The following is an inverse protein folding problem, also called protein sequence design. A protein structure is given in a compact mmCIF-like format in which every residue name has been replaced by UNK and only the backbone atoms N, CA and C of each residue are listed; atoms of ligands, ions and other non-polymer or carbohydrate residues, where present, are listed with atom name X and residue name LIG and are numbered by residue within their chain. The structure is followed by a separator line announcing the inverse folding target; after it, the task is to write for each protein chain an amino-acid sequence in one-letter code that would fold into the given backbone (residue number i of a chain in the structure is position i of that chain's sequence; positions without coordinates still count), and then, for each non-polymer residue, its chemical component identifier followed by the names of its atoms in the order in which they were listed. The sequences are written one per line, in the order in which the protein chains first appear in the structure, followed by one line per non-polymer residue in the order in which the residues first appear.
data_IF_158862380157
#
_entry.id   IF_158862380157
#
_cell.length_a   1.000
_cell.length_b   1.000
_cell.length_c   1.000
_cell.angle_alpha   90.00
_cell.angle_beta   90.00
_cell.angle_gamma   90.00
#
_symmetry.space_group_name_H-M   'P 1'
#
loop_
_entity.id
_entity.type
_entity.pdbx_description
1 polymer ?
#
# COMPACT_ATOMS: atom_id res chain seq x y z
N UNK A 1 49.45 18.80 -39.36
CA UNK A 1 49.34 18.45 -37.41
C UNK A 1 48.34 18.69 -36.70
N UNK A 2 47.10 19.63 -37.18
CA UNK A 2 45.96 20.19 -36.38
C UNK A 2 44.86 19.07 -36.76
N UNK A 3 44.82 18.57 -38.10
CA UNK A 3 43.91 17.37 -38.85
C UNK A 3 43.75 16.26 -37.73
N UNK A 4 45.14 15.28 -37.84
CA UNK A 4 44.93 14.52 -36.87
C UNK A 4 44.81 14.26 -35.62
N UNK A 5 45.46 15.80 -34.86
CA UNK A 5 44.81 15.52 -33.82
C UNK A 5 43.80 15.90 -33.57
N UNK A 6 42.78 16.24 -34.58
CA UNK A 6 41.06 16.55 -34.29
C UNK A 6 40.39 15.02 -35.02
N UNK A 7 40.90 14.58 -35.86
CA UNK A 7 40.39 13.03 -36.38
C UNK A 7 40.58 12.14 -34.73
N UNK A 8 42.02 12.21 -34.61
CA UNK A 8 42.16 11.30 -33.06
C UNK A 8 41.03 11.89 -32.10
N UNK A 9 40.81 12.86 -31.49
CA UNK A 9 39.81 13.24 -30.66
C UNK A 9 38.54 12.82 -30.81
N UNK A 10 38.07 13.05 -32.21
CA UNK A 10 36.53 12.78 -32.51
C UNK A 10 36.89 11.15 -32.31
N UNK A 11 37.05 10.29 -32.79
CA UNK A 11 37.49 8.74 -32.64
C UNK A 11 37.40 8.58 -30.68
N UNK A 12 38.28 9.25 -30.20
CA UNK A 12 38.06 9.07 -28.62
C UNK A 12 37.07 9.46 -28.19
N UNK A 13 35.88 10.77 -28.65
CA UNK A 13 34.84 10.85 -28.22
C UNK A 13 33.82 9.68 -28.54
N UNK A 14 33.72 9.00 -29.87
CA UNK A 14 33.09 8.48 -30.36
C UNK A 14 32.89 7.25 -29.82
N UNK A 15 34.37 6.81 -29.18
CA UNK A 15 34.39 5.45 -28.09
C UNK A 15 34.53 5.57 -26.55
N UNK A 16 34.47 6.47 -26.56
CA UNK A 16 33.47 7.06 -25.12
C UNK A 16 32.28 7.04 -24.80
N UNK A 17 31.82 7.78 -26.16
CA UNK A 17 30.11 7.40 -26.43
C UNK A 17 29.37 6.14 -26.20
N UNK A 18 30.20 4.92 -27.14
CA UNK A 18 29.77 4.06 -27.62
C UNK A 18 30.35 3.32 -26.50
N UNK A 19 31.15 3.50 -25.25
CA UNK A 19 31.40 3.04 -23.78
C UNK A 19 29.99 3.15 -23.04
N UNK A 20 29.48 4.20 -22.88
CA UNK A 20 28.70 5.26 -22.04
C UNK A 20 27.59 4.33 -22.32
N UNK A 21 26.94 4.51 -23.28
CA UNK A 21 25.78 3.98 -24.40
C UNK A 21 25.65 2.84 -23.65
N UNK A 22 26.38 1.75 -24.15
CA UNK A 22 26.43 0.54 -23.52
C UNK A 22 26.50 0.30 -21.30
N UNK A 23 27.09 1.46 -21.18
CA UNK A 23 27.10 1.32 -19.59
C UNK A 23 26.01 2.17 -18.80
N UNK A 24 24.92 0.76 -19.29
CA UNK A 24 23.73 0.32 -18.20
C UNK A 24 23.61 -1.40 -18.17
N UNK A 25 25.00 -1.94 -17.76
CA UNK A 25 24.97 -3.24 -17.86
C UNK A 25 24.75 -3.94 -17.03
N UNK A 26 23.16 -4.47 -17.67
CA UNK A 26 22.87 -6.04 -17.33
C UNK A 26 23.58 -6.64 -17.78
N UNK A 27 24.90 -7.53 -17.76
CA UNK A 27 25.35 -8.11 -18.46
C UNK A 27 24.88 -9.07 -19.18
N UNK A 28 24.83 -10.05 -20.61
CA UNK A 28 24.54 -11.10 -21.21
C UNK A 28 23.86 -11.75 -19.96
N UNK A 29 25.28 -12.43 -19.10
CA UNK A 29 25.51 -13.31 -17.79
C UNK A 29 24.27 -13.25 -16.85
N UNK A 30 24.04 -11.67 -16.21
CA UNK A 30 23.20 -11.48 -15.75
C UNK A 30 21.28 -11.73 -15.97
N UNK A 31 21.54 -11.34 -17.29
CA UNK A 31 20.05 -11.72 -17.79
C UNK A 31 20.15 -13.25 -18.40
N UNK A 32 21.08 -13.78 -18.74
CA UNK A 32 21.17 -15.49 -18.48
C UNK A 32 20.62 -15.86 -16.94
N UNK A 33 21.50 -15.40 -16.00
CA UNK A 33 21.02 -16.30 -14.71
C UNK A 33 19.73 -15.87 -14.39
N UNK A 34 19.24 -14.25 -14.63
CA UNK A 34 17.71 -14.25 -14.28
C UNK A 34 17.00 -14.84 -15.15
N UNK A 35 17.12 -15.42 -16.30
CA UNK A 35 16.04 -16.11 -16.89
C UNK A 35 16.10 -17.56 -17.02
N UNK A 36 17.26 -18.60 -16.25
CA UNK A 36 17.26 -19.42 -15.93
C UNK A 36 16.76 -19.75 -14.19
N UNK A 37 17.01 -18.65 -13.70
CA UNK A 37 16.19 -18.52 -12.16
C UNK A 37 14.46 -18.79 -12.32
N UNK A 38 14.34 -17.79 -13.59
CA UNK A 38 12.65 -17.73 -13.40
C UNK A 38 12.55 -19.31 -14.13
N UNK A 39 12.68 -20.10 -15.11
CA UNK A 39 12.91 -21.28 -15.68
C UNK A 39 12.82 -22.16 -14.89
N UNK A 40 13.63 -22.61 -13.52
CA UNK A 40 13.57 -23.37 -12.46
C UNK A 40 12.35 -22.79 -11.79
N UNK A 41 11.76 -21.47 -11.20
CA UNK A 41 10.79 -21.68 -10.35
C UNK A 41 9.45 -21.53 -11.07
N UNK A 42 9.73 -21.64 -12.26
CA UNK A 42 8.29 -21.85 -13.42
C UNK A 42 8.19 -23.46 -13.61
N UNK A 43 9.45 -24.31 -13.59
CA UNK A 43 9.53 -25.40 -13.54
C UNK A 43 9.48 -26.35 -12.29
N UNK A 44 8.68 -25.70 -10.93
CA UNK A 44 8.84 -25.74 -9.55
C UNK A 44 9.74 -26.88 -9.19
N UNK A 45 11.04 -26.39 -9.46
CA UNK A 45 11.92 -26.98 -8.72
C UNK A 45 12.63 -26.62 -7.82
N UNK A 46 12.32 -27.61 -6.33
CA UNK A 46 12.45 -26.99 -5.04
C UNK A 46 14.12 -27.36 -5.12
N UNK A 47 15.35 -26.60 -4.73
CA UNK A 47 16.64 -26.98 -4.74
C UNK A 47 17.07 -27.81 -3.27
N UNK A 48 16.93 -29.12 -3.16
CA UNK A 48 16.93 -29.71 -2.55
C UNK A 48 18.42 -30.22 -1.96
N UNK A 49 18.65 -29.45 -0.49
CA UNK A 49 20.06 -30.16 -0.29
C UNK A 49 20.07 -31.08 0.99
N UNK A 50 20.77 -32.38 1.01
CA UNK A 50 20.88 -32.86 2.58
C UNK A 50 20.45 -32.21 3.71
N UNK A 51 21.16 -31.09 3.47
CA UNK A 51 20.93 -29.84 4.92
C UNK A 51 19.98 -28.88 5.10
N UNK A 52 19.59 -28.27 3.98
CA UNK A 52 18.09 -27.82 4.38
C UNK A 52 17.04 -27.77 2.75
N UNK A 53 15.81 -27.28 2.61
CA UNK A 53 15.01 -27.17 1.31
C UNK A 53 14.80 -25.56 1.60
N UNK A 54 14.66 -25.40 0.40
CA UNK A 54 14.07 -23.50 0.01
C UNK A 54 13.18 -23.72 -0.91
N UNK A 55 12.48 -23.73 -0.52
CA UNK A 55 10.94 -23.22 -1.66
C UNK A 55 10.59 -21.49 -1.68
N UNK A 56 11.29 -21.37 -2.90
CA UNK A 56 10.58 -20.14 -3.68
C UNK A 56 8.84 -20.39 -4.75
N UNK A 57 8.25 -19.91 -2.76
CA UNK A 57 6.74 -19.37 -3.33
C UNK A 57 6.48 -18.16 -4.36
N UNK A 58 6.19 -18.01 -5.37
CA UNK A 58 5.78 -16.68 -5.98
C UNK A 58 4.65 -16.84 -6.17
N UNK A 59 3.88 -16.16 -4.76
CA UNK A 59 2.30 -16.28 -5.14
C UNK A 59 2.38 -15.17 -6.29
N UNK A 60 1.62 -15.29 -7.38
CA UNK A 60 1.54 -14.19 -8.13
C UNK A 60 0.49 -12.94 -7.16
N UNK A 61 1.21 -11.70 -7.43
CA UNK A 61 0.82 -10.77 -6.28
C UNK A 61 -0.08 -10.41 -6.73
N UNK A 62 -1.47 -10.45 -5.99
CA UNK A 62 -2.87 -9.71 -6.92
C UNK A 62 -1.82 -8.32 -5.42
N UNK A 63 -2.41 -7.32 -6.86
CA UNK A 63 -1.77 -5.88 -6.17
C UNK A 63 -2.27 -6.02 -4.92
N UNK A 64 -0.90 -5.53 -4.44
CA UNK A 64 -0.71 -5.39 -2.96
C UNK A 64 -1.76 -5.82 -1.77
N UNK A 65 -1.58 -7.39 -1.48
CA UNK A 65 -2.01 -7.48 0.13
C UNK A 65 -1.98 -6.38 1.12
N UNK A 66 -2.21 -5.13 1.04
CA UNK A 66 -2.86 -4.58 1.92
C UNK A 66 -3.06 -5.39 3.23
N UNK A 67 -2.13 -5.86 4.02
CA UNK A 67 -2.35 -6.09 5.20
C UNK A 67 -3.67 -6.02 5.40
N UNK A 68 -4.76 -7.16 5.68
CA UNK A 68 -6.18 -6.35 6.16
C UNK A 68 -6.02 -6.27 7.36
N UNK A 69 -5.68 -4.47 7.79
CA UNK A 69 -5.74 -4.19 8.66
C UNK A 69 -7.36 -3.77 8.72
N UNK A 70 -7.99 -4.29 9.94
CA UNK A 70 -9.29 -4.14 10.11
C UNK A 70 -9.00 -2.87 10.75
N UNK A 71 -9.33 -1.99 10.20
CA UNK A 71 -9.92 -0.64 11.12
C UNK A 71 -11.05 -0.85 12.22
N UNK A 72 -10.35 0.09 12.53
CA UNK A 72 -11.85 -0.48 13.97
C UNK A 72 -11.91 1.55 14.47
N UNK A 73 -13.66 1.93 14.35
CA UNK A 73 -13.70 3.19 14.79
C UNK A 73 -14.70 3.09 15.82
N UNK A 74 -14.02 3.50 16.87
CA UNK A 74 -15.21 3.20 18.55
C UNK A 74 -15.12 4.81 18.08
N UNK A 75 -16.64 5.36 18.36
CA UNK A 75 -17.06 6.40 19.03
C UNK A 75 -17.72 6.75 20.79
N UNK A 76 -17.18 7.56 21.29
CA UNK A 76 -18.06 7.90 22.48
C UNK A 76 -18.89 8.90 22.31
N UNK A 77 -20.28 9.31 22.75
CA UNK A 77 -21.10 10.34 22.62
C UNK A 77 -20.87 10.43 24.42
N UNK A 78 -21.05 11.81 24.69
CA UNK A 78 -21.52 12.12 25.96
C UNK A 78 -22.85 11.81 25.97
N UNK A 79 -22.30 10.90 27.44
CA UNK A 79 -24.12 10.52 27.94
C UNK A 79 -24.82 11.56 28.81
N UNK A 80 -23.97 12.80 28.92
CA UNK A 80 -24.97 13.97 29.99
C UNK A 80 -25.81 14.68 28.59
N UNK A 81 -25.64 14.55 26.93
CA UNK A 81 -26.24 14.94 26.02
C UNK A 81 -27.93 14.44 25.74
N UNK A 82 -27.91 13.42 26.52
CA UNK A 82 -29.00 12.56 26.61
C UNK A 82 -29.37 12.22 24.96
N UNK A 83 -28.53 11.66 24.08
CA UNK A 83 -28.81 11.15 23.31
C UNK A 83 -29.93 10.04 22.89
N UNK A 84 -31.30 10.28 22.55
CA UNK A 84 -31.65 8.89 22.40
C UNK A 84 -31.58 7.23 21.76
N UNK A 85 -31.32 5.83 22.03
CA UNK A 85 -30.96 4.85 21.51
C UNK A 85 -30.89 4.64 20.29
N UNK A 86 -32.27 5.66 19.70
CA UNK A 86 -32.36 5.14 18.32
C UNK A 86 -31.80 5.98 17.06
N UNK A 87 -31.11 7.39 18.04
CA UNK A 87 -30.45 8.18 17.34
C UNK A 87 -28.93 7.74 17.28
N UNK A 88 -28.35 7.01 18.18
CA UNK A 88 -27.21 6.04 18.47
C UNK A 88 -27.16 5.11 17.53
N UNK A 89 -28.33 4.02 17.50
CA UNK A 89 -28.16 3.38 16.06
C UNK A 89 -28.15 4.05 15.11
N UNK A 90 -28.77 4.95 14.53
CA UNK A 90 -29.10 5.54 13.34
C UNK A 90 -27.65 6.33 12.78
N UNK A 91 -26.75 6.98 13.84
CA UNK A 91 -25.64 7.35 13.67
C UNK A 91 -24.75 6.28 13.16
N UNK A 92 -24.54 5.12 14.09
CA UNK A 92 -23.80 3.93 13.78
C UNK A 92 -24.52 3.27 12.34
N UNK A 93 -25.05 3.41 12.25
CA UNK A 93 -25.72 2.80 10.63
C UNK A 93 -25.27 3.72 9.69
N UNK A 94 -25.56 5.09 9.73
CA UNK A 94 -24.27 6.06 9.02
C UNK A 94 -23.74 6.08 8.77
N UNK A 95 -22.44 5.89 9.72
CA UNK A 95 -20.86 5.94 9.69
C UNK A 95 -20.55 4.90 8.78
N UNK A 96 -21.77 3.45 9.62
CA UNK A 96 -21.08 2.63 8.51
C UNK A 96 -21.34 2.41 7.11
N UNK A 97 -22.40 2.89 7.16
CA UNK A 97 -22.95 3.32 5.18
C UNK A 97 -21.60 3.86 4.72
N UNK A 98 -20.98 5.27 5.08
CA UNK A 98 -20.32 5.83 4.53
C UNK A 98 -18.68 5.23 4.36
N UNK A 99 -18.81 4.76 5.80
CA UNK A 99 -17.50 3.95 5.77
C UNK A 99 -16.93 2.81 5.33
N UNK A 100 -17.48 2.01 5.17
CA UNK A 100 -17.50 0.95 4.26
C UNK A 100 -17.26 0.65 2.57
N UNK A 101 -17.64 1.73 1.53
CA UNK A 101 -17.04 1.77 0.62
C UNK A 101 -15.31 1.87 0.08
N UNK A 102 -15.08 3.03 1.27
CA UNK A 102 -13.62 2.86 1.49
C UNK A 102 -13.23 1.95 2.24
N UNK A 103 -13.84 1.19 3.00
CA UNK A 103 -13.01 0.64 4.50
C UNK A 103 -14.11 -0.07 4.52
N UNK A 104 -13.89 -1.70 3.37
CA UNK A 104 -14.73 -2.62 3.68
C UNK A 104 -14.85 -3.56 4.66
N UNK A 105 -13.54 -3.44 5.38
CA UNK A 105 -13.52 -4.73 6.59
C UNK A 105 -13.56 -3.51 8.11
N UNK A 106 -13.99 -2.52 7.80
CA UNK A 106 -14.15 -1.68 8.80
C UNK A 106 -15.11 -2.20 9.74
N UNK A 107 -14.99 -2.22 11.18
CA UNK A 107 -15.77 -2.11 12.43
C UNK A 107 -16.04 -0.51 13.24
N UNK A 108 -17.30 -0.14 12.93
CA UNK A 108 -17.62 1.05 13.89
C UNK A 108 -18.60 0.85 14.67
N UNK A 109 -18.42 1.42 15.94
CA UNK A 109 -18.80 1.13 17.28
C UNK A 109 -19.39 1.97 17.74
N UNK A 110 -20.67 2.74 18.18
CA UNK A 110 -20.97 4.18 18.69
C UNK A 110 -21.35 3.21 20.38
N UNK A 111 -20.98 4.06 21.52
CA UNK A 111 -21.48 4.04 22.90
C UNK A 111 -21.76 5.32 23.50
N UNK A 112 -22.26 5.19 24.37
CA UNK A 112 -22.23 5.95 25.46
C UNK A 112 -21.44 6.47 26.20
N UNK A 113 -20.92 7.46 26.92
CA UNK A 113 -19.38 7.84 27.79
C UNK A 113 -19.55 8.76 28.39
N UNK A 114 -18.27 8.97 29.33
CA UNK A 114 -18.71 10.25 30.11
C UNK A 114 -18.06 12.05 29.24
N UNK A 115 -17.79 11.37 28.13
CA UNK A 115 -17.02 12.54 27.35
C UNK A 115 -17.38 12.25 26.06
N UNK A 116 -17.03 12.82 24.91
CA UNK A 116 -17.34 12.76 23.72
C UNK A 116 -15.84 12.54 23.47
N UNK A 117 -16.03 11.39 22.04
CA UNK A 117 -14.22 10.97 22.00
C UNK A 117 -14.18 10.23 20.50
N UNK A 118 -13.39 10.22 19.81
CA UNK A 118 -12.97 8.97 18.72
C UNK A 118 -12.08 8.37 18.79
N UNK A 119 -11.99 7.15 18.86
CA UNK A 119 -10.79 5.87 18.66
C UNK A 119 -10.37 5.37 17.33
N UNK A 120 -9.82 5.64 16.51
CA UNK A 120 -8.87 5.18 15.55
C UNK A 120 -7.85 4.25 15.59
N UNK A 121 -8.27 2.66 15.17
CA UNK A 121 -7.34 1.75 15.40
C UNK A 121 -6.87 0.93 14.02
N UNK A 122 -6.04 0.77 13.53
CA UNK A 122 -5.61 0.18 12.21
C UNK A 122 -5.37 0.84 11.32
N UNK A 123 -5.06 2.00 11.63
CA UNK A 123 -4.75 3.19 10.50
C UNK A 123 -2.92 3.87 10.17
N UNK A 124 -2.13 3.16 9.12
CA UNK A 124 -1.10 3.38 9.18
C UNK A 124 -0.74 4.71 8.62
N UNK A 125 -1.77 5.40 7.54
CA UNK A 125 -1.26 6.16 6.55
C UNK A 125 -2.36 7.75 7.04
N UNK A 126 -2.05 9.02 6.66
CA UNK A 126 -2.39 9.91 7.01
C UNK A 126 -3.33 10.44 6.54
N UNK A 127 -3.03 9.80 4.80
CA UNK A 127 -4.18 10.25 4.09
C UNK A 127 -5.61 8.78 4.37
N UNK A 128 -5.39 7.58 4.86
CA UNK A 128 -6.60 7.06 5.57
C UNK A 128 -6.90 7.74 6.55
N UNK A 129 -6.34 8.03 7.57
CA UNK A 129 -6.82 8.74 8.73
C UNK A 129 -7.41 10.02 8.31
N UNK A 130 -7.11 11.03 7.37
CA UNK A 130 -7.97 12.33 7.02
C UNK A 130 -8.98 11.72 6.15
N UNK A 131 -9.32 10.94 5.07
CA UNK A 131 -10.50 10.37 4.62
C UNK A 131 -11.25 9.89 5.66
N UNK A 132 -11.20 9.23 6.77
CA UNK A 132 -11.67 8.71 8.30
C UNK A 132 -12.64 10.30 8.42
N UNK A 133 -11.56 10.77 8.94
CA UNK A 133 -11.98 12.31 9.45
C UNK A 133 -13.08 13.51 9.07
N UNK A 134 -12.59 12.98 8.20
CA UNK A 134 -13.38 13.96 6.73
C UNK A 134 -15.13 13.41 6.95
N UNK A 135 -15.02 11.88 6.56
CA UNK A 135 -16.31 10.94 6.89
C UNK A 135 -17.09 11.54 7.99
N UNK A 136 -16.59 11.27 9.10
CA UNK A 136 -16.83 11.14 10.76
C UNK A 136 -17.51 12.68 10.24
N UNK A 137 -16.67 13.95 10.20
CA UNK A 137 -17.20 15.09 10.39
C UNK A 137 -18.73 15.69 9.05
N UNK A 138 -17.96 15.10 8.02
CA UNK A 138 -19.57 15.19 6.96
C UNK A 138 -21.11 14.52 7.75
N UNK A 139 -20.51 13.40 8.35
CA UNK A 139 -21.68 12.31 9.05
C UNK A 139 -22.42 13.61 10.45
N UNK A 140 -21.03 14.09 11.13
CA UNK A 140 -21.58 14.87 12.41
C UNK A 140 -22.61 16.14 12.10
N UNK A 141 -21.85 16.78 11.06
CA UNK A 141 -22.70 17.94 10.59
C UNK A 141 -23.88 17.75 9.65
N UNK A 142 -24.06 16.75 8.93
CA UNK A 142 -25.20 16.66 7.87
C UNK A 142 -26.26 15.90 9.39
N UNK A 143 -27.14 16.74 9.43
CA UNK A 143 -28.52 15.73 10.45
C UNK A 143 -28.86 15.09 9.42
N UNK A 144 -29.50 15.19 8.36
CA UNK A 144 -30.29 14.43 7.33
C UNK A 144 -31.01 12.51 7.96
N UNK A 145 -29.26 12.16 8.71
CA UNK A 145 -30.08 10.54 9.36
C UNK A 145 -30.79 10.72 10.34
N UNK A 146 -30.80 11.72 10.64
CA UNK A 146 -31.62 11.51 12.19
C UNK A 146 -32.96 11.58 12.33
#
# INVERSE_FOLDING_TARGET
MDRELNEQVMIERVEMIARLTTEGTCQERDREIALNLIAEIARGNLIKNNAFTVVFSASPVPERIKKESHVRVNITLDKDQHIGPSVVEAFQCELTRRIRPLFPSTRVTVKEGSMTGVELLGINGEAEREALDNILREVWEDESWR
#
